data_IF_807929139288
#
_entry.id   IF_807929139288
#
_cell.length_a   1.000
_cell.length_b   1.000
_cell.length_c   1.000
_cell.angle_alpha   90.00
_cell.angle_beta   90.00
_cell.angle_gamma   90.00
#
_symmetry.space_group_name_H-M   'P 1'
#
loop_
_entity.id
_entity.type
_entity.pdbx_description
1 polymer ?
#
# COMPACT_ATOMS: atom_id res chain seq x y z
N UNK A 1 -13.21 31.69 -0.28
CA UNK A 1 -14.41 31.66 -0.87
C UNK A 1 -14.81 30.13 -0.06
N UNK A 2 -15.47 29.70 1.52
CA UNK A 2 -15.49 28.67 1.73
C UNK A 2 -16.75 28.11 1.32
N UNK A 3 -16.22 26.49 0.44
CA UNK A 3 -16.86 25.50 -0.60
C UNK A 3 -17.87 25.19 0.44
N UNK A 4 -18.48 25.15 1.69
CA UNK A 4 -19.49 25.43 2.34
C UNK A 4 -20.23 25.64 2.94
N UNK A 5 -21.66 25.02 3.14
CA UNK A 5 -22.56 26.27 3.66
C UNK A 5 -22.89 26.02 5.04
N UNK A 6 -22.97 27.08 5.88
CA UNK A 6 -22.50 28.01 7.23
C UNK A 6 -23.18 26.63 8.39
N UNK A 7 -24.58 26.19 7.91
CA UNK A 7 -25.12 24.95 8.54
C UNK A 7 -23.73 23.12 8.86
N UNK A 8 -23.55 23.26 7.89
CA UNK A 8 -22.30 22.44 7.64
C UNK A 8 -20.80 22.83 8.84
N UNK A 9 -20.40 23.69 8.45
CA UNK A 9 -19.53 24.33 8.89
C UNK A 9 -19.94 24.18 10.58
N UNK A 10 -20.77 24.63 11.19
CA UNK A 10 -20.84 24.73 12.75
C UNK A 10 -21.32 23.06 13.02
N UNK A 11 -22.10 22.19 12.39
CA UNK A 11 -22.21 21.09 12.42
C UNK A 11 -21.02 20.44 13.18
N UNK A 12 -20.17 20.14 11.74
CA UNK A 12 -18.81 19.67 11.84
C UNK A 12 -18.00 19.98 12.85
N UNK A 13 -18.32 21.35 13.14
CA UNK A 13 -17.34 21.89 14.35
C UNK A 13 -17.80 21.02 15.56
N UNK A 14 -19.11 21.20 15.92
CA UNK A 14 -20.08 20.55 16.98
C UNK A 14 -19.21 18.93 16.97
N UNK A 15 -19.94 18.30 16.26
CA UNK A 15 -19.35 16.83 16.04
C UNK A 15 -17.00 16.76 16.45
N UNK A 16 -16.66 17.64 15.84
CA UNK A 16 -15.47 17.66 15.89
C UNK A 16 -14.96 17.33 17.03
N UNK A 17 -15.81 18.76 18.17
CA UNK A 17 -15.13 19.30 19.58
C UNK A 17 -16.25 17.97 20.79
N UNK A 18 -17.21 17.41 19.88
CA UNK A 18 -17.86 16.05 20.44
C UNK A 18 -16.70 14.95 20.63
N UNK A 19 -16.66 14.64 19.54
CA UNK A 19 -15.35 13.38 19.19
C UNK A 19 -14.15 13.91 20.13
N UNK A 20 -13.60 15.07 20.21
CA UNK A 20 -12.32 15.32 21.05
C UNK A 20 -12.27 15.51 22.52
N UNK A 21 -13.88 15.91 23.09
CA UNK A 21 -14.16 15.54 24.73
C UNK A 21 -14.58 14.53 25.02
N UNK A 22 -15.08 13.40 24.37
CA UNK A 22 -15.92 12.04 25.27
C UNK A 22 -14.70 11.36 25.50
N UNK A 23 -14.37 10.98 26.73
CA UNK A 23 -13.25 10.22 27.34
C UNK A 23 -13.43 8.97 27.27
N UNK A 24 -14.58 8.37 27.20
CA UNK A 24 -14.87 6.90 26.38
C UNK A 24 -14.99 6.47 24.82
N UNK A 25 -15.11 7.23 24.00
CA UNK A 25 -15.40 6.98 22.38
C UNK A 25 -14.52 6.16 22.19
N UNK A 26 -13.61 5.94 22.71
CA UNK A 26 -12.54 5.03 22.24
C UNK A 26 -12.20 3.22 22.77
N UNK A 27 -13.01 3.40 23.61
CA UNK A 27 -13.46 2.00 24.85
C UNK A 27 -14.66 1.63 24.47
N UNK A 28 -15.55 2.54 24.32
CA UNK A 28 -17.00 2.23 23.71
C UNK A 28 -16.55 1.57 21.88
N UNK A 29 -16.03 2.36 20.99
CA UNK A 29 -16.10 1.32 19.80
C UNK A 29 -15.05 0.45 19.49
N UNK A 30 -14.44 0.08 20.53
CA UNK A 30 -13.24 -1.26 20.65
C UNK A 30 -14.49 -2.08 21.65
N UNK A 31 -15.18 -1.89 22.39
CA UNK A 31 -16.36 -3.10 22.63
C UNK A 31 -17.38 -3.20 21.69
N UNK A 32 -17.36 -2.16 20.78
CA UNK A 32 -18.55 -2.52 19.79
C UNK A 32 -17.66 -3.78 18.49
N UNK A 33 -16.54 -3.20 18.57
CA UNK A 33 -15.61 -4.10 17.31
C UNK A 33 -15.38 -5.17 17.70
N UNK A 34 -15.03 -5.49 19.07
CA UNK A 34 -15.18 -6.84 19.53
C UNK A 34 -16.66 -7.38 19.84
N UNK A 35 -18.22 -7.08 20.04
CA UNK A 35 -18.89 -7.68 19.71
C UNK A 35 -19.54 -7.75 18.38
N UNK A 36 -19.32 -7.21 17.26
CA UNK A 36 -19.49 -7.25 15.70
C UNK A 36 -18.39 -8.77 15.41
N UNK A 37 -17.03 -8.80 15.98
CA UNK A 37 -16.16 -9.89 15.95
C UNK A 37 -16.78 -11.26 16.40
N UNK A 38 -17.41 -11.20 17.74
CA UNK A 38 -18.35 -12.34 18.18
C UNK A 38 -19.88 -12.57 17.62
N UNK A 39 -20.14 -11.36 17.05
CA UNK A 39 -21.40 -11.61 16.28
C UNK A 39 -21.04 -12.56 14.82
N UNK A 40 -20.05 -12.07 14.07
CA UNK A 40 -19.73 -12.60 12.97
C UNK A 40 -19.08 -14.05 13.13
N UNK A 41 -18.82 -14.07 14.41
CA UNK A 41 -18.32 -15.44 14.80
C UNK A 41 -19.10 -16.25 15.40
N UNK A 42 -20.72 -16.19 15.53
CA UNK A 42 -21.76 -16.76 16.04
C UNK A 42 -22.12 -17.13 14.87
N UNK A 43 -22.82 -16.24 13.81
CA UNK A 43 -22.56 -16.50 12.39
C UNK A 43 -22.14 -17.15 11.49
N UNK A 44 -21.11 -18.33 12.04
CA UNK A 44 -20.12 -18.61 11.10
C UNK A 44 -19.84 -17.97 9.78
N UNK A 45 -19.97 -16.95 10.00
CA UNK A 45 -19.40 -15.96 8.75
C UNK A 45 -17.85 -16.72 8.11
N UNK A 46 -16.90 -16.87 9.04
CA UNK A 46 -15.73 -17.53 8.17
C UNK A 46 -15.56 -18.82 7.45
N UNK A 47 -17.25 -19.23 7.34
CA UNK A 47 -17.08 -20.57 6.50
C UNK A 47 -17.02 -19.93 5.23
N UNK A 48 -17.86 -18.86 4.76
CA UNK A 48 -18.06 -18.31 3.66
C UNK A 48 -16.20 -17.92 3.01
N UNK A 49 -15.14 -18.36 3.63
CA UNK A 49 -13.81 -17.96 3.40
C UNK A 49 -12.86 -19.28 3.45
N UNK A 50 -13.39 -19.90 4.37
CA UNK A 50 -12.87 -21.79 4.50
C UNK A 50 -12.77 -22.32 3.22
N UNK A 51 -11.46 -22.39 3.26
CA UNK A 51 -11.18 -23.15 1.56
C UNK A 51 -12.00 -24.86 2.17
N UNK A 52 -12.13 -25.20 0.84
CA UNK A 52 -13.07 -26.49 0.81
C UNK A 52 -12.15 -27.61 0.57
N UNK A 53 -12.88 -28.80 0.95
CA UNK A 53 -11.84 -30.06 0.33
C UNK A 53 -11.26 -30.13 -0.72
N UNK A 54 -11.69 -29.15 -1.57
CA UNK A 54 -11.19 -29.48 -3.10
C UNK A 54 -10.33 -28.64 -3.51
N UNK A 55 -10.18 -27.16 -2.53
CA UNK A 55 -9.35 -26.26 -2.62
C UNK A 55 -8.18 -26.86 -1.73
N UNK A 56 -8.44 -27.89 -1.19
CA UNK A 56 -6.74 -28.50 -0.19
C UNK A 56 -6.08 -29.40 -0.63
N UNK A 57 -7.47 -29.93 -1.62
CA UNK A 57 -6.42 -31.31 -2.77
C UNK A 57 -5.90 -30.44 -3.73
N UNK A 58 -6.04 -28.97 -4.35
CA UNK A 58 -5.23 -28.58 -5.27
C UNK A 58 -4.22 -27.85 -4.79
N UNK A 59 -3.92 -27.60 -3.26
CA UNK A 59 -2.22 -27.69 -2.67
C UNK A 59 -1.71 -28.76 -3.49
N UNK A 60 -0.83 -28.67 -4.61
CA UNK A 60 0.37 -29.63 -5.03
C UNK A 60 1.51 -29.41 -3.99
N UNK A 61 1.66 -30.38 -2.68
CA UNK A 61 2.31 -31.30 -1.70
C UNK A 61 2.88 -32.34 -1.71
N UNK A 62 3.91 -32.81 -2.32
CA UNK A 62 4.72 -34.30 -1.99
C UNK A 62 4.18 -34.49 -0.79
N UNK A 63 3.63 -35.76 -1.23
CA UNK A 63 3.06 -36.90 -0.46
C UNK A 63 3.83 -37.42 0.96
N UNK A 64 4.11 -36.62 1.77
CA UNK A 64 4.77 -36.79 2.86
C UNK A 64 4.19 -35.64 4.04
N UNK A 65 4.18 -36.69 5.50
CA UNK A 65 3.21 -36.38 6.91
C UNK A 65 3.77 -35.04 7.16
N UNK A 66 4.25 -34.07 6.24
CA UNK A 66 4.27 -32.40 6.56
C UNK A 66 3.28 -32.14 6.11
N UNK A 67 2.94 -32.63 4.47
CA UNK A 67 1.83 -31.50 3.77
C UNK A 67 -0.05 -32.22 4.66
N UNK A 68 -0.61 -32.87 4.87
CA UNK A 68 -1.04 -33.07 6.14
C UNK A 68 -1.34 -32.06 7.30
N UNK A 69 0.04 -31.38 7.52
CA UNK A 69 0.12 -30.40 8.71
C UNK A 69 0.07 -29.20 8.52
N UNK A 70 0.43 -29.47 6.66
CA UNK A 70 0.72 -28.14 6.36
C UNK A 70 -0.94 -27.48 5.76
N UNK A 71 -1.88 -28.31 5.28
CA UNK A 71 -3.57 -28.31 5.29
C UNK A 71 -3.92 -27.57 6.04
N UNK A 72 -4.12 -28.30 7.50
CA UNK A 72 -4.72 -28.42 8.46
C UNK A 72 -4.20 -27.13 9.10
N UNK A 73 -3.08 -26.18 8.86
CA UNK A 73 -2.73 -25.03 9.18
C UNK A 73 -3.25 -23.87 8.77
N UNK A 74 -3.38 -24.02 7.25
CA UNK A 74 -3.82 -23.15 5.63
C UNK A 74 -5.37 -22.58 6.21
N UNK A 75 -6.00 -24.35 6.57
CA UNK A 75 -7.37 -24.07 6.93
C UNK A 75 -7.70 -23.29 8.35
N UNK A 76 -7.01 -23.77 9.52
CA UNK A 76 -7.04 -22.97 10.53
C UNK A 76 -6.54 -21.50 9.93
N UNK A 77 -6.05 -21.06 8.82
CA UNK A 77 -5.34 -19.89 8.92
C UNK A 77 -6.92 -19.04 8.52
N UNK A 78 -7.10 -20.01 7.32
CA UNK A 78 -8.87 -19.18 6.47
C UNK A 78 -9.97 -19.09 6.98
N UNK A 79 -9.88 -19.63 8.74
CA UNK A 79 -10.99 -19.48 9.26
C UNK A 79 -10.51 -18.05 10.21
N UNK A 80 -9.43 -17.45 10.88
CA UNK A 80 -9.21 -17.07 11.19
C UNK A 80 -8.68 -15.51 10.81
N UNK A 81 -8.41 -15.56 9.67
CA UNK A 81 -7.63 -14.35 8.37
C UNK A 81 -8.88 -13.44 8.45
N UNK A 82 -10.22 -13.82 8.20
CA UNK A 82 -11.44 -13.04 7.92
C UNK A 82 -11.65 -11.83 9.47
N UNK A 83 -11.98 -12.65 10.72
CA UNK A 83 -11.65 -11.75 11.44
C UNK A 83 -10.69 -11.38 11.92
N UNK A 84 -9.54 -11.31 11.78
CA UNK A 84 -8.44 -10.43 11.30
C UNK A 84 -8.55 -9.52 11.22
N UNK A 85 -9.16 -9.05 9.54
CA UNK A 85 -9.17 -8.54 8.79
C UNK A 85 -10.56 -7.63 9.26
N UNK A 86 -11.75 -7.86 9.88
CA UNK A 86 -12.66 -7.14 10.19
C UNK A 86 -12.20 -6.53 11.51
N UNK A 87 -11.66 -7.17 12.45
CA UNK A 87 -11.21 -6.33 13.73
C UNK A 87 -10.12 -5.46 13.46
N UNK A 88 -9.46 -5.73 12.46
CA UNK A 88 -8.87 -4.83 11.65
C UNK A 88 -9.18 -3.62 11.37
N UNK A 89 -10.37 -3.43 10.34
CA UNK A 89 -11.16 -2.42 10.00
C UNK A 89 -12.26 -1.39 10.42
N UNK A 90 -12.40 -2.35 11.62
CA UNK A 90 -12.74 -1.83 13.21
C UNK A 90 -12.03 -0.75 13.83
N UNK A 91 -10.68 -1.63 13.88
CA UNK A 91 -9.58 -0.90 14.66
C UNK A 91 -8.93 0.29 14.31
N UNK A 92 -8.88 0.51 12.33
CA UNK A 92 -8.76 1.48 11.75
C UNK A 92 -9.81 2.83 12.32
N UNK A 93 -10.95 2.99 12.33
CA UNK A 93 -11.75 3.68 12.63
C UNK A 93 -11.73 4.24 13.82
N UNK A 94 -11.00 3.48 15.18
CA UNK A 94 -10.41 3.91 16.37
C UNK A 94 -9.19 4.80 16.14
N UNK A 95 -8.37 4.22 15.41
CA UNK A 95 -7.22 4.70 15.29
C UNK A 95 -7.45 6.23 14.39
N UNK A 96 -8.16 6.26 13.61
CA UNK A 96 -8.47 7.43 12.80
C UNK A 96 -8.74 8.82 13.96
N UNK A 97 -9.97 7.87 14.76
CA UNK A 97 -10.27 8.91 15.91
C UNK A 97 -9.13 9.38 16.77
N UNK A 98 -8.27 8.55 17.35
CA UNK A 98 -7.27 9.00 18.15
C UNK A 98 -6.44 9.69 17.15
N UNK A 99 -5.98 9.55 16.03
CA UNK A 99 -5.15 10.50 15.65
C UNK A 99 -5.48 11.85 15.06
N UNK A 100 -6.91 11.77 14.81
CA UNK A 100 -7.63 13.53 14.93
C UNK A 100 -7.76 13.77 16.01
N UNK A 101 -7.81 13.06 17.42
CA UNK A 101 -7.81 13.78 19.04
C UNK A 101 -5.92 14.30 19.12
N UNK A 102 -5.32 13.26 19.00
CA UNK A 102 -3.59 13.52 19.18
C UNK A 102 -3.13 14.91 18.63
N UNK A 103 -3.72 15.35 17.29
CA UNK A 103 -3.49 16.76 16.08
C UNK A 103 -3.95 17.66 17.79
N UNK A 104 -3.45 18.68 17.95
CA UNK A 104 -1.93 19.36 17.04
C UNK A 104 -0.83 18.95 17.87
N UNK A 105 -0.58 18.34 18.65
CA UNK A 105 0.49 17.86 19.33
C UNK A 105 1.03 16.43 18.79
N UNK A 106 2.23 16.86 18.31
CA UNK A 106 3.09 15.70 17.15
C UNK A 106 3.29 14.70 18.60
N UNK A 107 3.73 14.85 19.60
CA UNK A 107 4.45 13.83 20.70
C UNK A 107 3.59 13.15 21.23
N UNK A 108 2.21 13.41 21.00
CA UNK A 108 0.56 12.57 21.23
C UNK A 108 0.41 11.79 20.32
N UNK A 109 1.24 11.89 18.95
CA UNK A 109 0.86 11.67 17.55
C UNK A 109 1.50 10.10 18.01
N UNK A 110 2.28 10.01 18.18
CA UNK A 110 3.48 8.91 17.98
C UNK A 110 3.38 7.68 18.70
N UNK A 111 2.62 7.50 19.87
CA UNK A 111 1.68 6.14 20.62
C UNK A 111 0.28 5.69 19.29
N UNK A 112 -0.44 6.82 19.25
CA UNK A 112 -1.55 6.28 17.72
C UNK A 112 -0.93 5.97 16.82
N UNK A 113 0.07 6.54 16.05
CA UNK A 113 0.74 6.69 14.94
C UNK A 113 1.02 4.55 14.74
N UNK A 114 2.08 4.52 15.64
CA UNK A 114 2.51 3.05 15.76
C UNK A 114 1.34 2.59 15.96
N UNK A 115 0.43 2.48 16.34
CA UNK A 115 -1.02 1.82 16.37
C UNK A 115 -1.17 1.52 15.32
N UNK A 116 -1.32 2.70 14.32
CA UNK A 116 -2.11 2.72 12.95
C UNK A 116 -0.82 1.88 11.56
N UNK A 117 0.73 1.95 12.09
CA UNK A 117 1.54 1.15 11.31
C UNK A 117 1.16 -0.46 11.64
N UNK A 118 1.35 -0.82 12.98
CA UNK A 118 0.97 -2.27 13.21
C UNK A 118 -0.39 -2.83 12.60
N UNK A 119 -1.09 -1.86 12.97
CA UNK A 119 -2.51 -1.85 12.56
C UNK A 119 -2.30 -2.18 10.94
N UNK A 120 -2.14 -1.73 10.06
CA UNK A 120 -1.77 -1.27 8.78
C UNK A 120 -1.65 -3.36 8.24
N UNK A 121 0.01 -2.78 8.85
CA UNK A 121 0.82 -4.03 8.60
C UNK A 121 0.14 -5.11 8.92
N UNK A 122 -0.86 -5.66 10.14
CA UNK A 122 -1.68 -7.02 10.30
C UNK A 122 -2.85 -6.98 9.60
N UNK A 123 -3.35 -5.77 8.79
CA UNK A 123 -4.63 -5.75 7.54
C UNK A 123 -3.76 -6.20 6.42
N UNK A 124 -3.04 -5.85 5.73
CA UNK A 124 -2.09 -5.93 4.47
C UNK A 124 -1.66 -7.99 4.46
N UNK A 125 -0.84 -7.87 5.51
CA UNK A 125 -0.20 -9.29 5.76
C UNK A 125 -1.21 -10.20 5.85
N UNK A 126 -2.09 -9.64 6.39
CA UNK A 126 -3.72 -11.03 6.87
C UNK A 126 -4.40 -10.75 5.11
N UNK A 127 -4.31 -9.94 4.48
CA UNK A 127 -5.00 -9.69 3.25
C UNK A 127 -4.27 -10.12 2.28
N UNK A 128 -3.11 -10.47 2.46
CA UNK A 128 -2.20 -11.17 1.34
C UNK A 128 -1.96 -12.26 1.49
N UNK A 129 -1.87 -13.00 2.82
CA UNK A 129 -1.92 -14.29 3.44
C UNK A 129 -3.22 -15.28 3.03
N UNK A 130 -4.62 -14.29 3.18
CA UNK A 130 -5.92 -15.15 2.74
C UNK A 130 -5.46 -14.90 0.96
N UNK A 131 -5.11 -14.10 0.28
CA UNK A 131 -5.25 -14.59 -1.35
C UNK A 131 -4.64 -15.21 -1.71
N UNK A 132 -3.00 -15.51 -1.47
CA UNK A 132 -2.23 -16.39 -1.38
C UNK A 132 -2.75 -17.86 -1.56
N UNK A 133 -3.65 -17.84 0.01
CA UNK A 133 -3.99 -19.09 0.11
C UNK A 133 -5.31 -19.51 -1.01
N UNK A 134 -6.27 -18.92 -1.06
CA UNK A 134 -7.26 -19.05 -2.40
C UNK A 134 -6.92 -19.01 -3.43
N UNK A 135 -5.62 -18.00 -4.13
CA UNK A 135 -5.85 -17.47 -5.45
C UNK A 135 -4.40 -17.76 -6.58
N UNK A 136 -3.39 -17.75 -5.45
CA UNK A 136 -1.79 -17.74 -5.98
C UNK A 136 -0.84 -19.22 -5.19
N UNK A 137 -1.64 -20.27 -5.67
CA UNK A 137 -0.32 -21.15 -5.74
C UNK A 137 0.93 -21.43 -6.61
N UNK A 138 0.77 -20.52 -7.44
CA UNK A 138 1.63 -21.04 -9.16
C UNK A 138 1.71 -19.42 -9.53
N UNK A 139 2.94 -19.40 -9.85
CA UNK A 139 3.41 -17.75 -10.32
C UNK A 139 2.77 -17.90 -11.96
N UNK A 140 3.01 -16.62 -12.76
CA UNK A 140 2.21 -16.45 -13.78
C UNK A 140 2.49 -17.30 -15.03
N UNK A 141 4.06 -17.78 -14.54
CA UNK A 141 4.66 -18.58 -15.26
C UNK A 141 4.64 -20.14 -14.90
N UNK A 142 3.28 -20.40 -14.04
CA UNK A 142 3.27 -22.28 -13.61
C UNK A 142 4.33 -22.44 -12.47
N UNK A 143 5.33 -21.92 -12.24
CA UNK A 143 5.78 -22.18 -11.10
C UNK A 143 5.48 -22.26 -9.85
N UNK A 144 5.84 -23.07 -8.77
CA UNK A 144 5.25 -22.73 -7.55
C UNK A 144 5.96 -21.43 -7.02
N UNK A 145 5.04 -20.47 -6.07
CA UNK A 145 6.04 -19.71 -5.56
C UNK A 145 7.30 -19.89 -4.56
N UNK A 146 8.44 -19.32 -4.73
CA UNK A 146 9.46 -19.28 -3.93
C UNK A 146 9.22 -19.27 -2.46
N UNK A 147 9.46 -20.19 -1.18
CA UNK A 147 8.66 -19.40 0.18
C UNK A 147 9.88 -18.28 0.83
N UNK A 148 11.17 -18.31 0.12
CA UNK A 148 12.06 -17.10 0.63
C UNK A 148 11.75 -15.93 0.27
N UNK A 149 10.86 -15.83 -1.19
CA UNK A 149 10.25 -14.62 -1.77
C UNK A 149 9.53 -14.25 -1.58
N UNK A 150 8.07 -14.50 -0.96
CA UNK A 150 7.35 -14.20 0.04
C UNK A 150 7.39 -13.83 1.21
N UNK A 151 8.54 -14.46 1.96
CA UNK A 151 8.40 -14.48 3.21
C UNK A 151 9.21 -12.59 3.32
N UNK A 152 9.99 -12.14 2.24
CA UNK A 152 10.92 -10.96 1.76
C UNK A 152 9.76 -9.87 1.21
N UNK A 153 8.40 -10.33 0.98
CA UNK A 153 7.36 -9.59 0.27
C UNK A 153 6.68 -9.22 1.75
N UNK A 154 6.22 -9.87 2.08
CA UNK A 154 6.13 -9.35 3.47
C UNK A 154 6.49 -8.94 4.81
N UNK A 155 8.22 -8.67 4.73
CA UNK A 155 8.86 -8.15 5.67
C UNK A 155 8.90 -6.55 4.62
N UNK A 156 8.61 -6.77 3.64
CA UNK A 156 8.62 -5.25 2.85
C UNK A 156 7.38 -4.55 3.21
N UNK A 157 6.31 -5.32 3.03
CA UNK A 157 4.75 -4.97 3.44
C UNK A 157 4.68 -4.33 5.24
N UNK A 158 5.68 -5.33 5.59
CA UNK A 158 5.87 -5.01 7.52
C UNK A 158 6.76 -3.27 7.38
N UNK A 159 7.56 -3.47 6.92
CA UNK A 159 8.51 -2.46 6.45
C UNK A 159 8.04 -1.07 6.53
N UNK A 160 7.09 -0.96 4.91
CA UNK A 160 6.58 0.19 4.78
C UNK A 160 5.55 0.66 5.62
N UNK A 161 4.51 -0.28 6.49
CA UNK A 161 3.77 0.19 7.29
C UNK A 161 4.21 0.85 8.43
N UNK A 162 5.50 0.51 8.80
CA UNK A 162 6.25 0.97 9.91
C UNK A 162 7.07 2.56 9.45
N UNK A 163 7.07 2.68 8.03
CA UNK A 163 7.96 3.84 7.97
C UNK A 163 7.05 5.42 8.46
N UNK A 164 5.81 5.32 8.43
CA UNK A 164 4.91 7.04 8.83
C UNK A 164 5.39 6.74 10.61
N UNK A 165 5.20 5.48 11.21
CA UNK A 165 5.35 6.07 12.68
C UNK A 165 7.30 6.30 12.73
N UNK A 166 7.95 5.50 12.52
CA UNK A 166 9.28 5.33 12.58
C UNK A 166 9.73 6.97 12.49
N UNK A 167 9.55 7.67 11.08
CA UNK A 167 9.45 8.92 10.78
C UNK A 167 9.21 10.01 11.54
N UNK A 168 7.70 10.02 12.23
CA UNK A 168 7.24 10.57 13.56
C UNK A 168 7.94 10.33 14.46
N UNK A 169 8.49 9.38 15.08
CA UNK A 169 9.55 9.00 16.01
C UNK A 169 10.60 9.67 16.23
N UNK A 170 10.85 10.00 15.08
CA UNK A 170 12.36 10.31 14.71
C UNK A 170 12.40 11.91 15.04
N UNK A 171 11.18 12.62 14.14
CA UNK A 171 10.84 13.65 13.72
C UNK A 171 10.65 14.47 15.43
N UNK A 172 10.20 13.42 16.54
CA UNK A 172 9.58 14.02 17.25
C UNK A 172 11.05 14.24 18.55
N UNK A 173 12.03 13.03 18.41
CA UNK A 173 13.06 12.87 19.02
C UNK A 173 14.37 13.81 18.86
N UNK A 174 14.42 13.95 17.19
CA UNK A 174 15.32 14.63 16.96
C UNK A 174 15.78 16.24 17.62
N UNK A 175 17.06 17.19 17.46
CA UNK A 175 17.00 18.07 17.95
C UNK A 175 16.57 19.46 17.18
N UNK A 176 16.60 21.01 17.04
CA UNK A 176 15.51 21.65 16.81
C UNK A 176 16.19 21.93 15.16
N UNK A 177 17.53 21.75 14.86
CA UNK A 177 18.24 21.71 13.96
C UNK A 177 17.89 20.82 13.10
N UNK A 178 17.82 19.54 13.16
CA UNK A 178 17.93 18.24 12.49
C UNK A 178 16.40 18.71 11.94
N UNK A 179 15.52 18.98 12.89
CA UNK A 179 14.07 19.31 12.38
C UNK A 179 14.15 20.33 11.32
N UNK A 180 14.49 21.35 11.74
CA UNK A 180 14.74 21.91 10.72
C UNK A 180 15.50 21.74 9.17
N UNK A 181 16.23 21.09 8.87
CA UNK A 181 16.93 20.74 7.47
C UNK A 181 15.81 19.24 7.07
N UNK A 182 15.32 19.06 8.07
CA UNK A 182 14.59 17.74 7.67
C UNK A 182 13.16 18.31 6.97
N UNK A 183 12.87 19.78 7.43
CA UNK A 183 11.58 20.23 6.60
C UNK A 183 11.99 20.96 5.66
N UNK A 184 12.94 21.58 5.36
CA UNK A 184 13.55 22.25 4.44
C UNK A 184 14.31 21.21 3.57
N UNK A 185 14.20 20.32 3.64
CA UNK A 185 14.28 18.65 2.50
C UNK A 185 13.00 18.32 2.26
N UNK A 186 11.83 18.45 3.38
CA UNK A 186 10.72 17.40 2.67
C UNK A 186 9.93 18.69 1.87
N UNK A 187 10.02 19.64 2.44
CA UNK A 187 9.24 20.44 1.24
C UNK A 187 9.28 20.34 -0.18
N UNK A 188 10.82 20.70 -0.75
CA UNK A 188 11.07 20.91 -2.02
C UNK A 188 10.89 18.99 -2.38
N UNK A 189 10.85 18.65 -1.62
CA UNK A 189 10.72 16.77 -2.14
C UNK A 189 9.21 16.24 -2.63
N UNK A 190 8.25 17.26 -1.67
CA UNK A 190 6.79 16.46 -2.26
C UNK A 190 6.60 17.42 -3.27
N UNK A 191 7.03 18.77 -3.50
CA UNK A 191 6.84 19.25 -4.53
C UNK A 191 7.27 19.00 -5.95
N UNK A 192 8.49 18.99 -5.79
CA UNK A 192 9.27 17.93 -7.36
C UNK A 192 8.54 16.63 -7.71
N UNK A 193 7.72 16.12 -6.04
CA UNK A 193 7.53 14.64 -6.73
C UNK A 193 6.40 15.15 -7.32
N UNK A 194 5.21 15.73 -6.52
CA UNK A 194 4.27 15.97 -7.28
C UNK A 194 4.24 16.53 -9.19
N UNK A 195 5.32 17.68 -9.00
CA UNK A 195 5.36 18.05 -9.95
C UNK A 195 6.00 17.20 -11.28
N UNK A 196 6.88 16.14 -10.96
CA UNK A 196 7.15 15.64 -11.93
C UNK A 196 6.19 14.45 -11.61
N UNK A 197 5.50 13.67 -10.99
CA UNK A 197 4.10 12.70 -11.37
C UNK A 197 3.25 13.61 -12.07
N UNK A 198 2.89 14.68 -11.96
CA UNK A 198 1.52 15.65 -12.87
C UNK A 198 2.79 15.34 -13.99
N UNK A 199 3.51 15.81 -14.29
CA UNK A 199 3.99 15.94 -15.84
C UNK A 199 3.96 14.71 -16.63
N UNK A 200 4.57 13.64 -15.82
CA UNK A 200 4.64 12.62 -16.24
C UNK A 200 2.58 11.29 -16.51
N UNK A 201 1.86 12.11 -15.70
CA UNK A 201 0.22 11.61 -15.73
C UNK A 201 -0.39 12.74 -16.90
N UNK A 202 0.17 13.83 -17.37
CA UNK A 202 -0.27 14.67 -18.60
C UNK A 202 0.35 14.03 -19.42
N UNK A 203 1.73 14.02 -19.76
CA UNK A 203 2.27 12.76 -20.99
C UNK A 203 1.33 11.73 -21.16
N UNK A 204 1.71 10.75 -20.17
CA UNK A 204 0.46 9.32 -20.59
C UNK A 204 -1.01 9.40 -21.02
N UNK A 205 -1.18 10.39 -20.38
CA UNK A 205 -3.18 11.07 -20.73
C UNK A 205 -3.05 11.65 -21.81
N UNK A 206 -2.22 12.82 -22.22
CA UNK A 206 -2.53 13.20 -23.71
C UNK A 206 -1.75 12.10 -24.83
N UNK A 207 -1.16 11.12 -24.53
CA UNK A 207 -1.14 9.93 -25.61
C UNK A 207 -1.51 9.33 -25.64
N UNK A 208 -2.67 8.55 -24.31
CA UNK A 208 -3.85 7.78 -24.49
C UNK A 208 -5.29 8.18 -24.68
N UNK A 209 -5.37 10.12 -24.97
CA UNK A 209 -6.94 10.34 -25.08
C UNK A 209 -7.25 10.31 -25.99
N UNK A 210 -6.95 9.90 -27.10
CA UNK A 210 -8.16 9.73 -28.36
C UNK A 210 -8.67 7.83 -27.65
N UNK A 211 -7.62 7.28 -27.51
CA UNK A 211 -7.89 5.47 -26.92
C UNK A 211 -9.15 5.74 -26.11
N UNK A 212 -9.31 6.95 -24.73
CA UNK A 212 -9.98 7.26 -23.91
C UNK A 212 -11.49 8.18 -24.63
N UNK A 213 -11.46 8.44 -25.80
CA UNK A 213 -12.56 9.02 -26.69
C UNK A 213 -13.21 8.04 -27.01
N UNK A 214 -12.32 7.60 -27.88
CA UNK A 214 -13.32 5.85 -28.32
C UNK A 214 -13.80 5.39 -27.98
N UNK A 215 -13.74 4.82 -26.69
CA UNK A 215 -13.88 3.99 -25.41
C UNK A 215 -15.08 4.43 -24.70
N UNK A 216 -15.42 5.98 -24.91
CA UNK A 216 -16.49 6.33 -24.03
C UNK A 216 -16.00 6.34 -22.89
N UNK A 217 -14.91 6.19 -22.15
CA UNK A 217 -14.21 6.10 -20.85
C UNK A 217 -14.93 7.57 -19.62
N UNK A 218 -16.07 7.09 -18.79
CA UNK A 218 -16.20 8.45 -17.60
C UNK A 218 -14.90 8.58 -16.85
N UNK A 219 -15.04 9.95 -16.39
CA UNK A 219 -14.30 10.51 -15.96
C UNK A 219 -13.67 9.87 -14.78
N UNK A 220 -14.20 9.75 -13.80
CA UNK A 220 -14.12 9.20 -12.92
C UNK A 220 -13.39 7.46 -12.74
N UNK A 221 -13.30 6.40 -14.42
CA UNK A 221 -12.81 5.54 -14.64
C UNK A 221 -11.36 5.75 -14.55
N UNK A 222 -11.19 7.01 -15.22
CA UNK A 222 -9.61 7.64 -15.73
C UNK A 222 -9.10 8.44 -14.72
N UNK A 223 -9.92 8.62 -13.73
CA UNK A 223 -9.29 9.00 -12.44
C UNK A 223 -8.50 7.83 -11.61
N UNK A 224 -10.27 6.70 -11.23
CA UNK A 224 -9.37 5.30 -10.79
C UNK A 224 -8.01 5.24 -11.27
N UNK A 225 -8.29 4.49 -12.76
CA UNK A 225 -6.97 4.44 -13.70
C UNK A 225 -5.66 5.04 -13.09
N UNK A 226 -5.42 6.25 -13.02
CA UNK A 226 -4.06 6.72 -12.43
C UNK A 226 -3.93 6.55 -10.96
N UNK A 227 -4.70 6.62 -9.75
CA UNK A 227 -4.75 5.77 -8.75
C UNK A 227 -3.80 4.88 -8.67
N UNK A 228 -4.35 3.67 -9.24
CA UNK A 228 -4.01 2.40 -9.61
C UNK A 228 -2.26 2.42 -9.93
N UNK A 229 -2.63 3.13 -10.80
CA UNK A 229 -1.05 3.66 -11.68
C UNK A 229 0.44 4.07 -10.62
N UNK A 230 -0.39 4.74 -9.34
CA UNK A 230 0.03 5.65 -8.66
C UNK A 230 1.90 5.01 -8.07
N UNK A 231 1.54 3.62 -7.95
CA UNK A 231 2.87 2.71 -7.46
C UNK A 231 3.61 2.61 -8.11
N UNK A 232 3.59 2.40 -9.69
CA UNK A 232 4.30 2.76 -10.54
C UNK A 232 4.96 3.98 -10.75
N UNK A 233 4.35 5.28 -11.25
CA UNK A 233 4.86 6.31 -10.45
C UNK A 233 5.50 6.67 -10.01
N UNK A 234 5.44 5.94 -8.43
CA UNK A 234 5.94 6.57 -7.60
C UNK A 234 7.99 6.41 -7.73
N UNK A 235 7.85 4.84 -8.11
CA UNK A 235 9.05 4.31 -8.83
C UNK A 235 10.09 5.06 -9.74
N UNK A 236 9.10 5.09 -10.89
CA UNK A 236 9.57 6.01 -12.00
C UNK A 236 10.61 7.36 -11.47
N UNK A 237 9.31 8.28 -10.70
CA UNK A 237 9.76 9.58 -10.32
C UNK A 237 10.36 9.80 -8.75
N UNK A 238 10.71 8.77 -8.00
CA UNK A 238 11.03 8.95 -6.60
C UNK A 238 12.69 9.07 -6.95
N UNK A 239 13.42 8.73 -7.68
CA UNK A 239 14.77 8.97 -7.71
C UNK A 239 15.20 10.55 -8.30
N UNK A 240 14.19 10.48 -9.23
CA UNK A 240 14.61 12.20 -9.64
C UNK A 240 13.75 13.08 -9.07
N UNK A 241 13.05 13.04 -8.10
CA UNK A 241 12.44 13.98 -7.28
C UNK A 241 13.41 14.26 -5.90
N UNK A 242 13.94 13.22 -5.28
CA UNK A 242 15.36 13.35 -4.43
C UNK A 242 16.48 14.13 -4.64
N UNK A 243 16.98 13.76 -5.99
CA UNK A 243 17.68 14.51 -6.64
C UNK A 243 17.96 15.83 -6.48
N UNK A 244 16.33 15.92 -7.13
CA UNK A 244 16.18 17.57 -7.08
C UNK A 244 15.89 18.40 -5.85
N UNK A 245 15.14 17.64 -4.90
CA UNK A 245 15.18 18.15 -3.56
C UNK A 245 16.50 18.48 -2.72
N UNK A 246 17.19 17.68 -2.78
CA UNK A 246 18.40 17.57 -2.32
C UNK A 246 19.37 18.84 -2.80
N UNK A 247 19.48 18.49 -3.81
CA UNK A 247 20.12 19.80 -4.46
C UNK A 247 19.58 21.46 -4.14
N UNK A 248 18.12 21.59 -4.66
CA UNK A 248 17.48 22.37 -3.75
C UNK A 248 17.36 23.10 -2.63
N UNK A 249 17.36 21.91 -1.25
CA UNK A 249 17.41 22.31 -0.43
C UNK A 249 19.09 22.44 0.52
N UNK A 250 20.49 22.04 -0.36
CA UNK A 250 21.47 22.22 0.28
C UNK A 250 21.96 23.57 -0.50
N UNK A 251 21.37 24.05 -2.08
CA UNK A 251 21.68 25.15 -2.54
C UNK A 251 21.12 26.28 -1.30
N UNK A 252 19.80 26.11 -1.29
CA UNK A 252 19.42 27.07 -0.46
C UNK A 252 20.10 27.26 0.86
N UNK A 253 20.06 26.38 1.57
CA UNK A 253 21.03 26.64 2.91
C UNK A 253 22.43 27.01 2.34
N UNK A 254 22.49 27.11 1.61
CA UNK A 254 24.03 27.29 1.69
C UNK A 254 24.39 28.57 0.75
N UNK A 255 23.62 29.01 0.09
CA UNK A 255 23.57 30.71 -0.13
C UNK A 255 22.86 31.21 0.92
N UNK A 256 21.97 30.81 1.72
CA UNK A 256 21.84 31.68 2.86
C UNK A 256 22.87 31.71 3.76
N UNK A 257 23.87 31.04 3.62
CA UNK A 257 25.10 31.23 4.85
C UNK A 257 24.71 29.90 5.96
N UNK A 258 23.38 29.48 5.77
CA UNK A 258 23.20 28.06 7.35
C UNK A 258 23.93 27.37 7.48
N UNK A 259 24.81 26.69 6.23
CA UNK A 259 25.59 25.52 6.31
C UNK A 259 26.92 25.96 7.29
N UNK A 260 27.14 26.91 6.49
CA UNK A 260 28.47 27.45 7.26
C UNK A 260 28.31 28.24 8.84
N UNK A 261 27.52 28.28 9.03
CA UNK A 261 27.37 28.72 10.42
C UNK A 261 26.62 27.79 11.50
N UNK A 262 26.25 26.51 10.54
CA UNK A 262 25.99 25.49 11.56
C UNK A 262 27.58 24.63 11.88
N UNK A 263 28.49 25.01 10.79
CA UNK A 263 29.79 24.08 10.90
C UNK A 263 30.26 24.80 11.96
N UNK A 264 30.27 26.18 12.19
CA UNK A 264 31.13 27.37 12.74
C UNK A 264 30.31 26.97 14.27
N UNK A 265 29.22 26.39 14.40
CA UNK A 265 28.37 25.97 15.83
C UNK A 265 28.82 24.86 16.23
N UNK A 266 30.12 24.27 15.48
CA UNK A 266 30.85 22.62 15.91
C UNK A 266 29.83 21.69 15.71
N UNK A 267 29.19 21.77 14.54
CA UNK A 267 28.40 20.54 13.94
C UNK A 267 29.15 19.82 12.99
N UNK A 268 28.88 18.61 12.82
CA UNK A 268 29.72 18.16 11.75
C UNK A 268 28.76 18.18 10.38
N UNK A 269 29.44 17.98 9.14
CA UNK A 269 28.85 17.99 7.75
C UNK A 269 27.54 16.69 8.10
N UNK A 270 27.98 15.46 8.43
CA UNK A 270 27.10 14.27 8.93
C UNK A 270 26.38 14.45 9.85
N UNK A 271 26.36 15.57 10.81
CA UNK A 271 25.09 15.71 11.41
C UNK A 271 23.99 16.67 10.97
N UNK A 272 24.46 17.24 9.93
CA UNK A 272 23.67 18.50 9.57
C UNK A 272 23.12 17.57 7.95
N UNK A 273 23.74 16.58 7.63
CA UNK A 273 23.39 15.95 6.59
C UNK A 273 22.33 14.58 7.08
N UNK A 274 22.65 14.08 8.33
CA UNK A 274 21.71 12.69 8.94
C UNK A 274 20.33 12.52 8.59
N UNK A 275 19.54 14.08 8.55
CA UNK A 275 18.25 13.67 8.87
C UNK A 275 17.49 13.52 7.36
N UNK A 276 18.65 14.28 6.43
CA UNK A 276 18.39 13.82 4.47
C UNK A 276 18.65 12.39 4.38
N UNK A 277 19.77 11.82 4.92
CA UNK A 277 19.80 10.18 4.71
C UNK A 277 18.81 9.33 5.63
N UNK A 278 18.53 9.84 6.51
CA UNK A 278 16.99 8.93 7.79
C UNK A 278 15.81 9.10 5.91
N UNK A 279 15.49 10.42 5.51
CA UNK A 279 14.50 10.23 4.38
C UNK A 279 14.75 9.50 3.08
N UNK A 280 15.92 9.65 2.77
CA UNK A 280 16.69 8.83 1.31
C UNK A 280 16.35 7.53 2.00
N UNK A 281 16.79 6.75 2.87
CA UNK A 281 16.95 5.10 3.30
C UNK A 281 15.00 4.94 3.45
N UNK A 282 14.15 5.80 3.85
CA UNK A 282 12.77 5.58 3.87
C UNK A 282 12.22 5.68 2.75
N UNK A 283 12.76 6.15 1.54
CA UNK A 283 12.43 6.40 0.38
C UNK A 283 12.91 5.58 -0.49
N UNK A 284 14.31 4.99 -0.10
CA UNK A 284 14.48 3.59 -0.95
C UNK A 284 13.76 2.35 -0.08
N UNK A 285 13.43 2.40 0.82
CA UNK A 285 12.72 1.38 1.66
C UNK A 285 11.06 1.14 0.95
N UNK A 286 10.94 2.43 0.94
CA UNK A 286 9.71 1.93 -0.02
C UNK A 286 9.28 2.01 -1.54
N UNK A 287 10.05 2.44 -2.00
CA UNK A 287 10.87 2.08 -3.63
C UNK A 287 11.02 0.65 -3.84
N UNK A 288 12.31 0.42 -2.95
CA UNK A 288 12.25 -1.75 -2.88
C UNK A 288 10.67 -2.11 -2.86
N UNK A 289 9.80 -1.75 -1.70
CA UNK A 289 8.52 -2.26 -1.51
C UNK A 289 8.00 -2.14 -2.53
N UNK A 290 7.55 -1.26 -3.19
CA UNK A 290 6.56 -0.96 -4.84
C UNK A 290 6.75 -1.44 -5.42
N UNK A 291 8.51 -1.43 -6.23
CA UNK A 291 8.96 -2.30 -7.33
C UNK A 291 8.90 -3.63 -7.12
N UNK A 292 8.91 -4.48 -6.07
CA UNK A 292 8.84 -5.68 -5.97
C UNK A 292 7.32 -6.48 -5.91
N UNK A 293 6.53 -5.78 -5.60
CA UNK A 293 5.22 -6.24 -5.63
C UNK A 293 3.77 -4.91 -6.04
N UNK A 294 4.34 -3.78 -6.31
CA UNK A 294 2.64 -2.53 -6.43
C UNK A 294 2.84 -2.18 -7.70
N UNK A 295 4.55 -2.07 -8.03
CA UNK A 295 4.36 -1.58 -9.84
C UNK A 295 4.34 -2.60 -10.69
N UNK A 296 4.99 -3.97 -10.91
CA UNK A 296 4.38 -4.91 -11.40
C UNK A 296 3.02 -4.85 -11.20
N UNK A 297 2.13 -5.18 -10.99
CA UNK A 297 0.67 -5.40 -10.66
C UNK A 297 -0.08 -4.45 -11.28
N UNK A 298 0.78 -2.54 -10.86
CA UNK A 298 -0.03 -1.76 -11.66
C UNK A 298 0.04 -1.46 -13.01
N UNK A 299 1.24 -2.03 -13.35
CA UNK A 299 1.47 -2.08 -14.52
C UNK A 299 0.91 -2.79 -15.36
N UNK A 300 0.71 -4.12 -15.43
CA UNK A 300 -0.18 -5.34 -15.74
C UNK A 300 -1.71 -5.22 -16.07
N UNK A 301 -1.58 -4.32 -14.77
CA UNK A 301 -3.53 -3.50 -15.11
C UNK A 301 -3.22 -2.90 -16.08
N UNK A 302 -2.53 -2.04 -16.41
CA UNK A 302 -2.51 -0.61 -17.39
C UNK A 302 -2.35 -1.10 -18.42
N UNK A 303 -2.05 -1.96 -18.67
CA UNK A 303 -1.81 -3.08 -20.33
C UNK A 303 -3.18 -3.65 -19.78
N UNK A 304 -3.21 -4.54 -19.23
CA UNK A 304 -4.86 -5.15 -19.64
C UNK A 304 -6.06 -4.05 -20.05
N UNK A 305 -6.48 -3.17 -19.02
CA UNK A 305 -6.93 -2.43 -19.81
C UNK A 305 -7.32 -1.69 -21.01
N UNK A 306 -5.71 -0.83 -21.13
CA UNK A 306 -5.56 -0.14 -22.89
C UNK A 306 -5.88 -1.55 -24.00
N UNK A 307 -5.33 -2.47 -23.30
CA UNK A 307 -5.69 -3.79 -24.52
C UNK A 307 -7.54 -3.95 -24.56
N UNK A 308 -7.99 -3.70 -23.50
CA UNK A 308 -9.22 -3.75 -23.49
C UNK A 308 -9.78 -2.71 -23.97
N UNK A 309 -9.68 -1.19 -24.01
CA UNK A 309 -9.92 -0.80 -24.96
C UNK A 309 -9.94 -0.28 -26.27
N UNK A 310 -8.62 -0.63 -26.50
CA UNK A 310 -8.27 -1.20 -28.08
C UNK A 310 -9.56 -1.90 -28.79
N UNK A 311 -9.08 -2.94 -28.47
CA UNK A 311 -10.26 -3.98 -28.71
C UNK A 311 -11.94 -4.02 -28.90
N UNK A 312 -12.21 -3.29 -28.31
CA UNK A 312 -13.50 -3.06 -28.23
C UNK A 312 -14.45 -4.46 -27.88
N UNK A 313 -13.89 -5.52 -27.29
CA UNK A 313 -13.88 -6.43 -26.99
C UNK A 313 -14.56 -6.59 -25.41
N UNK A 314 -15.58 -6.39 -24.96
CA UNK A 314 -16.12 -6.67 -23.14
C UNK A 314 -15.79 -7.61 -22.89
N UNK A 315 -14.72 -8.77 -23.04
CA UNK A 315 -14.49 -9.71 -22.75
C UNK A 315 -13.37 -10.59 -23.51
N UNK A 316 -12.77 -11.45 -22.39
CA UNK A 316 -11.78 -12.47 -22.88
C UNK A 316 -10.57 -12.39 -23.52
N UNK A 317 -9.26 -12.29 -23.47
CA UNK A 317 -7.79 -12.61 -23.29
C UNK A 317 -7.41 -12.04 -21.75
N UNK A 318 -7.70 -12.80 -20.64
CA UNK A 318 -6.30 -12.19 -19.43
C UNK A 318 -5.19 -13.39 -19.63
N UNK A 319 -4.76 -13.72 -20.59
CA UNK A 319 -3.64 -14.03 -20.99
C UNK A 319 -2.97 -14.34 -22.61
N UNK A 320 -2.03 -13.72 -22.90
CA UNK A 320 -1.36 -14.28 -24.04
C UNK A 320 -0.20 -14.29 -23.66
N UNK A 321 0.30 -15.40 -24.77
CA UNK A 321 1.63 -15.63 -24.34
C UNK A 321 2.40 -16.68 -23.07
N UNK A 322 1.21 -17.40 -22.29
CA UNK A 322 2.35 -18.08 -21.04
C UNK A 322 2.75 -19.44 -21.15
N UNK A 323 3.76 -19.03 -21.33
CA UNK A 323 4.93 -20.28 -20.75
C UNK A 323 5.01 -21.00 -19.47
N UNK A 324 4.25 -22.09 -19.86
CA UNK A 324 3.91 -23.54 -18.67
C UNK A 324 5.10 -24.65 -18.63
N UNK A 325 5.85 -24.73 -17.95
CA UNK A 325 6.54 -25.90 -17.88
C UNK A 325 6.43 -26.67 -16.75
N UNK A 326 6.03 -27.43 -17.59
CA UNK A 326 5.76 -29.21 -16.80
C UNK A 326 6.95 -29.63 -16.10
N UNK A 327 6.78 -29.86 -14.57
CA UNK A 327 8.20 -30.47 -13.94
C UNK A 327 8.13 -31.92 -14.15
N UNK A 328 7.20 -32.43 -14.20
CA UNK A 328 7.47 -34.32 -14.47
C UNK A 328 8.31 -34.76 -15.83
N UNK A 329 7.48 -33.81 -16.96
CA UNK A 329 7.97 -34.18 -17.86
C UNK A 329 9.08 -33.35 -18.38
N UNK A 330 9.41 -32.20 -18.18
CA UNK A 330 10.32 -31.42 -18.59
C UNK A 330 9.61 -30.98 -19.64
N UNK A 331 8.33 -30.78 -20.61
CA UNK A 331 7.84 -29.84 -21.41
C UNK A 331 7.43 -28.63 -21.68
N UNK A 332 8.18 -27.66 -21.86
CA UNK A 332 7.66 -26.50 -22.23
C UNK A 332 6.52 -26.56 -22.83
N UNK A 333 5.05 -25.86 -22.68
CA UNK A 333 4.24 -25.82 -23.39
C UNK A 333 3.49 -23.97 -23.27
N UNK A 334 3.55 -23.47 -24.85
CA UNK A 334 2.98 -22.65 -24.89
C UNK A 334 2.03 -21.96 -25.34
N UNK A 335 0.98 -21.71 -23.96
CA UNK A 335 -0.26 -21.05 -24.46
C UNK A 335 -0.35 -19.72 -24.95
N UNK A 336 -1.13 -19.91 -26.04
CA UNK A 336 -0.95 -18.43 -27.07
C UNK A 336 -2.40 -17.71 -26.85
N UNK A 337 -3.27 -17.65 -25.91
CA UNK A 337 -3.89 -16.82 -26.04
C UNK A 337 -4.90 -17.60 -25.13
N UNK A 338 -5.71 -17.22 -23.51
CA UNK A 338 -6.91 -17.29 -23.23
C UNK A 338 -8.13 -16.84 -22.92
N UNK A 339 -9.12 -17.85 -23.19
CA UNK A 339 -10.46 -16.35 -23.11
C UNK A 339 -10.99 -16.95 -21.51
N UNK A 340 -11.36 -15.81 -21.09
CA UNK A 340 -11.94 -15.41 -19.46
C UNK A 340 -13.15 -16.40 -18.89
N UNK A 341 -13.72 -16.80 -20.67
CA UNK A 341 -14.77 -17.74 -20.06
C UNK A 341 -14.48 -19.24 -20.88
N UNK A 342 -14.18 -20.00 -19.62
CA UNK A 342 -13.71 -21.59 -19.97
C UNK A 342 -15.88 -22.45 -19.98
N UNK A 343 -16.12 -21.66 -19.47
CA UNK A 343 -18.04 -22.02 -19.33
C UNK A 343 -18.08 -21.52 -20.50
N UNK A 344 -18.66 -22.48 -21.58
CA UNK A 344 -19.49 -22.09 -22.59
C UNK A 344 -20.81 -22.25 -21.91
N UNK A 345 -21.68 -21.16 -21.75
CA UNK A 345 -23.27 -21.91 -21.11
C UNK A 345 -23.53 -21.68 -23.20
N UNK A 346 -24.12 -22.58 -23.50
CA UNK A 346 -24.75 -23.16 -24.99
C UNK A 346 -25.75 -22.19 -25.15
#
# INVERSE_FOLDING_TARGET
>A
MSFWPASFSRAFGSLWRFVRRAPHLGTWAALLGLAVIVFLRMNDWHLRFAMTDEDLDLIVIPDDALSERLSLISYGLSCVLPYLKVGALLGGILLHLALLRALPNLEKMVRPAWGAGIYAATWFISTDVAERLRYAQLTINGEPVSVTAYVVKLGMILMVCLIPPLGLHYYVRCKLLDRYTLRSFLQPLLFCFIAIAAIMILIDMTGNLRDFQEADVKFGAIVGFYIDLLPYIFEYVAPASLLLAMLYSLTRMSRSNEIVSMLGAGRSIMQILKPVFVVALGTTALSMAAGYYWAPRAEGNREAIMRALNKKESGSIMAESLMFRNKDTHRTWYAGSFPFNLRDDK
#
